data_IF_808723419401
#
_entry.id   IF_808723419401
#
_cell.length_a   1.000
_cell.length_b   1.000
_cell.length_c   1.000
_cell.angle_alpha   90.00
_cell.angle_beta   90.00
_cell.angle_gamma   90.00
#
_symmetry.space_group_name_H-M   'P 1'
#
loop_
_entity.id
_entity.type
_entity.pdbx_description
1 polymer ?
#
# COMPACT_ATOMS: atom_id res chain seq x y z
N UNK A 1 -9.50 -17.06 4.33
CA UNK A 1 -9.46 -16.67 5.62
C UNK A 1 -9.72 -17.92 6.65
N UNK A 2 -9.63 -19.26 6.45
CA UNK A 2 -9.97 -19.96 7.05
C UNK A 2 -9.13 -20.04 8.19
N UNK A 3 -7.13 -19.81 7.72
CA UNK A 3 -7.06 -20.37 8.26
C UNK A 3 -6.38 -19.28 9.17
N UNK A 4 -6.91 -18.12 9.29
CA UNK A 4 -5.93 -16.83 10.00
C UNK A 4 -7.32 -16.73 11.36
N UNK A 5 -8.17 -17.75 11.38
CA UNK A 5 -8.88 -17.73 12.44
C UNK A 5 -10.19 -16.74 12.30
N UNK A 6 -11.10 -17.15 13.32
CA UNK A 6 -12.44 -16.08 14.08
C UNK A 6 -11.90 -14.99 14.52
N UNK A 7 -11.06 -14.98 15.04
CA UNK A 7 -10.72 -13.60 16.00
C UNK A 7 -9.55 -12.92 14.99
N UNK A 8 -8.90 -13.55 14.17
CA UNK A 8 -7.81 -12.87 13.93
C UNK A 8 -8.02 -11.78 12.94
N UNK A 9 -6.94 -10.79 12.76
CA UNK A 9 -6.66 -9.06 11.86
C UNK A 9 -6.03 -9.55 10.79
N UNK A 10 -6.23 -8.57 9.61
CA UNK A 10 -5.98 -8.46 8.72
C UNK A 10 -5.38 -7.04 8.59
N UNK A 11 -4.18 -6.51 8.23
CA UNK A 11 -3.78 -5.11 8.04
C UNK A 11 -3.00 -5.55 6.93
N UNK A 12 -3.48 -4.68 5.38
CA UNK A 12 -2.98 -4.47 4.40
C UNK A 12 -2.15 -3.31 4.06
N UNK A 13 -0.91 -2.91 3.91
CA UNK A 13 -0.47 -1.80 3.55
C UNK A 13 0.64 -2.08 2.36
N UNK A 14 0.64 -3.75 1.20
CA UNK A 14 1.31 -3.98 0.24
C UNK A 14 0.71 -3.47 -0.59
N UNK A 15 -0.35 -4.24 -1.49
CA UNK A 15 -1.25 -3.49 -2.41
C UNK A 15 -2.57 -4.15 -2.57
N UNK A 16 -3.50 -3.79 -3.21
CA UNK A 16 -4.68 -4.21 -3.15
C UNK A 16 -5.13 -5.19 -3.48
N UNK A 17 -4.50 -6.00 -5.19
CA UNK A 17 -4.64 -6.59 -5.37
C UNK A 17 -3.99 -8.09 -4.60
N UNK A 18 -3.19 -8.07 -3.67
CA UNK A 18 -2.87 -9.09 -2.75
C UNK A 18 -4.19 -10.01 -1.94
N UNK A 19 -5.25 -9.11 -2.00
CA UNK A 19 -6.47 -9.57 -1.57
C UNK A 19 -7.75 -9.28 -2.17
N UNK A 20 -8.19 -10.59 -2.20
CA UNK A 20 -9.87 -10.59 -2.77
C UNK A 20 -11.07 -9.65 -1.69
N UNK A 21 -11.07 -8.62 -2.27
CA UNK A 21 -12.42 -7.40 -1.40
C UNK A 21 -13.50 -8.26 -0.75
N UNK A 22 -14.02 -9.22 -1.88
CA UNK A 22 -15.33 -9.89 -1.63
C UNK A 22 -15.05 -10.61 -0.51
N UNK A 23 -14.07 -11.49 -0.30
CA UNK A 23 -13.47 -12.78 0.60
C UNK A 23 -13.39 -12.10 2.21
N UNK A 24 -12.97 -10.35 1.98
CA UNK A 24 -12.71 -9.61 2.73
C UNK A 24 -14.32 -9.19 3.52
N UNK A 25 -15.77 -9.12 3.18
CA UNK A 25 -16.42 -8.43 3.66
C UNK A 25 -17.16 -9.40 4.66
N UNK A 26 -16.81 -11.01 4.89
CA UNK A 26 -17.63 -11.89 5.77
C UNK A 26 -16.66 -11.51 6.77
N UNK A 27 -15.53 -11.67 7.24
CA UNK A 27 -14.25 -12.41 8.41
C UNK A 27 -13.50 -10.68 8.92
N UNK A 28 -13.72 -10.56 10.50
CA UNK A 28 -12.97 -10.36 11.08
C UNK A 28 -12.72 -8.48 10.85
N UNK A 29 -12.21 -8.14 11.74
CA UNK A 29 -11.58 -6.42 12.24
C UNK A 29 -10.36 -6.08 11.36
N UNK A 30 -10.27 -5.17 10.24
CA UNK A 30 -9.47 -5.33 8.79
C UNK A 30 -8.97 -3.39 9.23
N UNK A 31 -7.82 -3.39 9.29
CA UNK A 31 -6.98 -2.04 8.52
C UNK A 31 -6.36 -2.41 7.44
N UNK A 32 -7.16 -1.21 6.13
CA UNK A 32 -6.55 -1.12 5.15
C UNK A 32 -6.03 0.40 4.48
N UNK A 33 -5.22 0.16 3.85
CA UNK A 33 -4.27 1.44 3.40
C UNK A 33 -4.68 1.54 1.83
N UNK A 34 -4.39 0.33 1.38
CA UNK A 34 -4.49 -0.17 -0.39
C UNK A 34 -5.66 -1.13 -0.75
N UNK A 35 -6.18 -0.94 -1.70
CA UNK A 35 -7.13 -1.23 -2.62
C UNK A 35 -6.85 -1.73 -3.75
N UNK A 36 -7.91 -2.37 -4.41
CA UNK A 36 -7.90 -3.23 -5.62
C UNK A 36 -8.35 -2.02 -7.12
N UNK A 37 -9.03 -1.24 -6.98
CA UNK A 37 -9.55 -0.38 -8.01
C UNK A 37 -9.25 1.29 -6.84
N UNK A 38 -7.91 2.14 -6.83
CA UNK A 38 -7.76 3.25 -6.29
C UNK A 38 -8.05 4.26 -7.54
N UNK A 39 -8.98 5.47 -6.70
CA UNK A 39 -9.60 5.73 -6.08
C UNK A 39 -10.75 5.28 -5.57
N UNK A 40 -11.49 3.96 -6.34
CA UNK A 40 -12.37 3.75 -6.43
C UNK A 40 -13.16 2.52 -5.41
N UNK A 41 -12.97 3.32 -3.75
CA UNK A 41 -13.31 2.07 -3.10
C UNK A 41 -14.75 1.78 -2.92
N UNK A 42 -14.85 0.47 -2.78
CA UNK A 42 -16.46 -0.69 -2.70
C UNK A 42 -16.86 0.17 -1.83
N UNK A 43 -18.20 0.84 -1.72
CA UNK A 43 -19.17 1.55 -0.68
C UNK A 43 -19.39 0.62 0.71
N UNK A 44 -19.37 -0.35 0.19
CA UNK A 44 -19.73 -1.61 1.63
C UNK A 44 -18.95 -1.34 2.06
N UNK A 45 -17.10 -1.29 2.55
CA UNK A 45 -16.36 -1.28 3.52
C UNK A 45 -16.22 0.31 4.09
N UNK A 46 -16.79 1.01 3.98
CA UNK A 46 -16.93 2.51 4.31
C UNK A 46 -18.33 2.28 5.54
N UNK A 47 -18.81 1.36 4.98
CA UNK A 47 -20.45 1.30 6.11
C UNK A 47 -19.88 0.04 7.43
N UNK A 48 -19.24 -0.81 6.86
CA UNK A 48 -18.74 -1.73 8.19
C UNK A 48 -17.74 -1.07 9.52
N UNK A 49 -18.46 -1.72 10.12
CA UNK A 49 -18.19 -1.34 11.97
C UNK A 49 -16.80 -2.32 11.98
N UNK A 50 -16.12 -3.20 11.33
CA UNK A 50 -15.02 -3.94 11.55
C UNK A 50 -13.92 -3.40 11.14
N UNK A 51 -14.06 -1.91 9.91
CA UNK A 51 -12.97 -1.91 9.12
C UNK A 51 -12.75 -0.07 9.41
N UNK A 52 -11.04 -0.44 9.04
CA UNK A 52 -10.78 1.22 9.70
C UNK A 52 -9.63 1.23 7.89
N UNK A 53 -10.14 1.95 7.54
CA UNK A 53 -9.34 2.76 6.25
C UNK A 53 -8.93 3.78 6.72
N UNK A 54 -7.46 3.86 5.29
CA UNK A 54 -6.55 4.75 4.95
C UNK A 54 -6.15 4.63 3.64
N UNK A 55 -6.29 6.06 3.12
CA UNK A 55 -6.12 6.30 1.34
C UNK A 55 -4.51 6.32 0.73
N UNK A 56 -4.18 5.35 0.93
CA UNK A 56 -3.21 4.94 0.37
C UNK A 56 -2.05 5.87 1.01
N UNK A 57 -1.85 6.01 2.21
CA UNK A 57 -1.03 7.12 2.94
C UNK A 57 0.13 6.90 4.16
N UNK A 58 0.40 5.22 3.59
CA UNK A 58 1.02 4.56 4.76
C UNK A 58 2.41 5.42 4.90
N UNK A 59 3.55 6.04 3.54
CA UNK A 59 4.30 6.60 3.31
C UNK A 59 4.12 8.03 3.89
N UNK A 60 3.38 8.68 3.99
CA UNK A 60 2.84 10.11 3.98
C UNK A 60 3.58 10.77 4.90
N UNK A 61 5.00 10.54 5.39
CA UNK A 61 5.51 11.34 6.92
C UNK A 61 6.19 12.59 5.48
N UNK A 62 6.46 13.80 6.36
CA UNK A 62 7.68 14.34 5.97
C UNK A 62 8.93 14.02 5.56
N UNK A 63 9.67 13.08 6.83
CA UNK A 63 11.19 12.11 6.92
C UNK A 63 10.40 11.39 5.31
N UNK A 64 9.52 10.80 4.93
CA UNK A 64 9.94 9.97 3.88
C UNK A 64 9.99 10.55 2.17
N UNK A 65 8.85 11.81 2.78
CA UNK A 65 8.90 12.63 1.29
C UNK A 65 10.52 13.18 0.78
N UNK A 66 11.06 13.64 2.65
CA UNK A 66 12.54 14.31 2.13
C UNK A 66 13.13 13.49 1.69
N UNK A 67 13.40 12.19 2.02
CA UNK A 67 14.09 10.75 1.57
C UNK A 67 14.22 10.42 0.38
N UNK A 68 12.68 10.41 -0.17
CA UNK A 68 12.25 9.74 -1.45
C UNK A 68 12.53 10.86 -2.18
N UNK A 69 12.58 12.33 -2.17
CA UNK A 69 13.00 13.38 -2.86
C UNK A 69 14.95 13.44 -2.98
N UNK A 70 15.72 13.35 -2.37
CA UNK A 70 16.85 13.22 -2.61
C UNK A 70 17.06 12.15 -3.41
N UNK A 71 16.61 11.02 -3.44
CA UNK A 71 16.91 9.86 -3.81
C UNK A 71 16.31 10.17 -5.36
N UNK A 72 15.15 10.54 -5.48
CA UNK A 72 15.01 11.06 -7.23
C UNK A 72 16.02 11.95 -7.31
N UNK A 73 16.41 12.96 -7.16
CA UNK A 73 17.10 13.72 -7.32
C UNK A 73 18.73 13.48 -7.86
N UNK A 74 18.86 12.22 -6.55
CA UNK A 74 20.97 11.49 -6.79
C UNK A 74 20.27 10.62 -8.12
N UNK A 75 18.98 9.99 -8.30
CA UNK A 75 18.84 9.44 -9.32
C UNK A 75 18.92 9.65 -10.79
N UNK A 76 18.27 10.59 -10.87
CA UNK A 76 18.55 12.00 -12.15
C UNK A 76 19.77 12.32 -12.39
N UNK A 77 20.06 13.04 -11.10
CA UNK A 77 21.98 13.62 -11.72
C UNK A 77 22.59 12.30 -11.56
N UNK A 78 22.41 11.11 -11.61
CA UNK A 78 23.65 9.55 -12.26
C UNK A 78 23.14 9.86 -13.52
N UNK A 79 21.92 9.46 -13.93
CA UNK A 79 21.12 9.16 -15.10
C UNK A 79 22.01 9.65 -15.98
N UNK A 80 21.89 11.20 -15.78
CA UNK A 80 22.29 12.27 -16.83
C UNK A 80 23.56 12.58 -16.90
N UNK A 81 24.54 12.04 -15.62
CA UNK A 81 25.74 12.24 -15.94
C UNK A 81 26.83 10.66 -16.17
N UNK A 82 25.62 9.90 -16.88
CA UNK A 82 26.17 8.42 -17.16
C UNK A 82 26.95 7.66 -15.77
N UNK A 83 26.08 7.94 -14.92
CA UNK A 83 26.64 7.34 -13.79
C UNK A 83 25.82 5.81 -12.94
N UNK A 84 26.36 5.47 -12.03
CA UNK A 84 25.44 3.98 -11.65
C UNK A 84 24.12 4.55 -11.17
N UNK A 85 22.61 4.21 -10.86
CA UNK A 85 22.00 4.36 -10.38
C UNK A 85 22.29 3.88 -9.01
N UNK A 86 21.28 4.98 -8.15
CA UNK A 86 21.37 4.52 -6.53
C UNK A 86 20.49 3.02 -6.09
N UNK A 87 19.33 3.19 -7.20
CA UNK A 87 18.15 2.69 -6.91
C UNK A 87 16.99 1.66 -8.37
N UNK A 88 18.52 1.13 -9.09
CA UNK A 88 18.26 0.58 -10.16
C UNK A 88 17.05 -0.37 -9.47
N UNK A 89 16.23 -0.88 -10.14
CA UNK A 89 15.04 -1.97 -10.32
C UNK A 89 14.86 -2.52 -12.05
N UNK A 90 16.07 -3.40 -11.85
CA UNK A 90 15.90 -4.49 -13.08
C UNK A 90 14.65 -5.03 -13.08
N UNK A 91 14.15 -5.45 -14.48
CA UNK A 91 13.09 -6.05 -14.61
C UNK A 91 13.67 -7.01 -15.49
N UNK A 92 13.55 -8.61 -15.33
CA UNK A 92 13.75 -9.37 -16.52
C UNK A 92 12.40 -9.97 -17.00
#
# INVERSE_FOLDING_TARGET
MAALGKEGVIINIGRGALIDDKEMVQFLVRGLDVFENEPDVPKQLFQSDNVVLSAHSAVATPECFDALEELIIFNLKAFFSHQPLRSLVEFE
#
